data_IF_842077421298
#
_entry.id   IF_842077421298
#
_cell.length_a   1.000
_cell.length_b   1.000
_cell.length_c   1.000
_cell.angle_alpha   90.00
_cell.angle_beta   90.00
_cell.angle_gamma   90.00
#
_symmetry.space_group_name_H-M   'P 1'
#
loop_
_entity.id
_entity.type
_entity.pdbx_description
1 polymer ?
#
# COMPACT_ATOMS: atom_id res chain seq x y z
N UNK A 1 54.97 15.22 50.42
CA UNK A 1 53.85 14.91 49.91
C UNK A 1 52.92 16.13 50.91
N UNK A 2 52.81 17.14 50.36
CA UNK A 2 52.16 18.49 51.40
C UNK A 2 50.58 18.23 51.60
N UNK A 3 50.07 18.82 52.48
CA UNK A 3 48.75 18.54 52.61
C UNK A 3 47.46 19.05 51.73
N UNK A 4 48.01 20.03 50.83
CA UNK A 4 47.03 20.95 49.78
C UNK A 4 46.73 19.46 48.48
N UNK A 5 48.04 18.49 48.42
CA UNK A 5 48.55 17.51 47.16
C UNK A 5 46.74 16.42 47.99
N UNK A 6 46.62 15.93 49.24
CA UNK A 6 45.60 14.62 49.69
C UNK A 6 44.15 15.68 49.67
N UNK A 7 44.21 17.49 49.77
CA UNK A 7 43.21 17.97 49.18
C UNK A 7 42.68 17.57 48.74
N UNK A 8 43.22 17.85 47.08
CA UNK A 8 42.75 18.15 45.62
C UNK A 8 42.19 16.22 45.56
N UNK A 9 42.92 14.96 46.25
CA UNK A 9 42.69 13.97 45.67
C UNK A 9 41.54 13.80 45.65
N UNK A 10 40.78 14.38 47.14
CA UNK A 10 39.63 13.91 47.96
C UNK A 10 38.42 14.35 47.08
N UNK A 11 38.86 15.52 46.73
CA UNK A 11 37.68 16.15 45.77
C UNK A 11 37.06 16.03 44.95
N UNK A 12 38.21 15.42 43.87
CA UNK A 12 38.16 14.81 42.83
C UNK A 12 37.35 13.11 42.92
N UNK A 13 37.66 12.30 43.99
CA UNK A 13 36.94 11.76 44.32
C UNK A 13 35.66 11.17 44.64
N UNK A 14 35.32 12.84 45.25
CA UNK A 14 34.12 12.96 45.57
C UNK A 14 33.05 13.09 44.09
N UNK A 15 33.84 13.81 43.27
CA UNK A 15 33.18 14.48 42.16
C UNK A 15 33.14 13.06 41.53
N UNK A 16 33.51 12.28 40.98
CA UNK A 16 33.55 10.75 40.11
C UNK A 16 32.75 10.09 40.83
N UNK A 17 32.38 9.59 42.18
CA UNK A 17 31.62 9.43 42.72
C UNK A 17 30.09 9.71 42.77
N UNK A 18 29.92 10.89 42.72
CA UNK A 18 28.40 12.09 41.92
C UNK A 18 28.50 11.73 40.90
N UNK A 19 28.88 11.70 39.79
CA UNK A 19 28.75 11.57 38.34
C UNK A 19 28.67 9.98 38.51
N UNK A 20 29.18 9.06 38.84
CA UNK A 20 28.80 7.69 38.85
C UNK A 20 27.30 7.15 39.32
N UNK A 21 27.06 7.88 40.36
CA UNK A 21 25.94 7.77 41.05
C UNK A 21 24.61 8.47 40.24
N UNK A 22 25.11 9.37 39.32
CA UNK A 22 23.94 10.24 38.70
C UNK A 22 23.98 9.49 37.60
N UNK A 23 25.03 8.66 36.82
CA UNK A 23 25.10 7.80 35.53
C UNK A 23 23.81 7.00 36.22
N UNK A 24 24.25 5.85 36.91
CA UNK A 24 23.63 4.68 37.62
C UNK A 24 21.73 5.35 37.81
N UNK A 25 21.27 6.13 38.31
CA UNK A 25 20.30 6.84 38.40
C UNK A 25 19.70 7.18 37.15
N UNK A 26 20.07 7.30 36.45
CA UNK A 26 19.76 8.05 34.66
C UNK A 26 19.50 6.33 34.19
N UNK A 27 20.25 6.04 34.34
CA UNK A 27 20.64 4.36 33.80
C UNK A 27 19.28 3.31 34.16
N UNK A 28 19.09 3.90 35.72
CA UNK A 28 17.83 3.08 36.30
C UNK A 28 16.68 3.51 35.91
N UNK A 29 16.22 5.21 35.61
CA UNK A 29 15.44 5.72 35.48
C UNK A 29 14.95 5.23 33.81
N UNK A 30 15.88 5.64 32.95
CA UNK A 30 15.36 4.92 31.53
C UNK A 30 14.70 3.96 31.40
N UNK A 31 15.84 2.73 32.11
CA UNK A 31 15.29 1.40 32.25
C UNK A 31 13.91 1.09 32.46
N UNK A 32 13.66 1.76 33.85
CA UNK A 32 12.43 1.40 34.47
C UNK A 32 11.03 2.15 33.60
N UNK A 33 11.37 3.63 33.13
CA UNK A 33 10.08 4.16 32.38
C UNK A 33 10.63 3.66 31.08
N UNK A 34 11.35 2.67 30.22
CA UNK A 34 11.24 1.65 29.40
C UNK A 34 10.08 0.79 29.37
N UNK A 35 10.62 -0.40 30.42
CA UNK A 35 9.84 -1.22 31.39
C UNK A 35 8.20 -1.10 31.10
N UNK A 36 7.87 0.44 32.23
CA UNK A 36 6.67 1.05 32.52
C UNK A 36 5.90 1.21 31.37
N UNK A 37 6.81 1.89 30.36
CA UNK A 37 6.14 2.18 28.57
C UNK A 37 5.71 1.13 28.04
N UNK A 38 6.45 0.02 27.89
CA UNK A 38 6.19 -1.09 27.01
C UNK A 38 5.04 -1.94 27.86
N UNK A 39 4.84 -1.92 29.39
CA UNK A 39 3.74 -2.54 30.37
C UNK A 39 2.22 -1.74 29.43
N UNK A 40 2.42 -0.48 29.68
CA UNK A 40 1.73 0.43 29.35
C UNK A 40 1.17 -0.01 28.00
N UNK A 41 1.80 0.02 27.06
CA UNK A 41 1.42 -0.66 25.82
C UNK A 41 0.76 -1.45 25.58
N UNK A 42 1.16 -2.63 26.32
CA UNK A 42 1.12 -4.21 25.97
C UNK A 42 -0.70 -3.63 26.34
N UNK A 43 -0.99 -3.29 27.65
CA UNK A 43 -2.48 -3.10 28.48
C UNK A 43 -2.98 -2.09 27.45
N UNK A 44 -2.84 -1.09 26.43
CA UNK A 44 -3.55 -0.86 25.51
C UNK A 44 -3.88 -1.26 24.17
N UNK A 45 -2.70 -2.38 24.14
CA UNK A 45 -3.59 -3.14 22.87
C UNK A 45 -4.38 -4.28 23.36
N UNK A 46 -4.11 -4.31 24.56
CA UNK A 46 -4.85 -6.06 24.95
C UNK A 46 -6.38 -5.06 24.95
N UNK A 47 -6.41 -3.72 25.55
CA UNK A 47 -7.77 -3.26 25.37
C UNK A 47 -8.07 -2.74 24.35
N UNK A 48 -7.66 -2.45 23.98
CA UNK A 48 -7.91 -2.01 21.99
C UNK A 48 -8.52 -3.49 21.41
N UNK A 49 -7.76 -4.26 21.67
CA UNK A 49 -8.33 -6.40 20.85
C UNK A 49 -9.35 -6.54 21.29
N UNK A 50 -9.81 -6.16 22.63
CA UNK A 50 -10.82 -6.27 23.50
C UNK A 50 -12.34 -5.31 23.05
N UNK A 51 -11.90 -4.10 23.04
CA UNK A 51 -13.08 -2.98 22.66
C UNK A 51 -13.18 -3.06 20.86
N UNK A 52 -12.74 -3.68 20.52
CA UNK A 52 -12.68 -4.02 18.61
C UNK A 52 -13.69 -5.34 18.39
N UNK A 53 -12.82 -6.70 19.22
CA UNK A 53 -14.32 -7.47 19.68
C UNK A 53 -15.58 -7.19 19.94
N UNK A 54 -15.84 -6.50 20.87
CA UNK A 54 -17.09 -6.50 21.65
C UNK A 54 -17.87 -5.02 20.41
N UNK A 55 -17.04 -4.59 19.59
CA UNK A 55 -17.77 -3.94 18.27
C UNK A 55 -17.97 -4.74 17.28
N UNK A 56 -17.75 -6.19 17.14
CA UNK A 56 -17.87 -6.67 16.15
C UNK A 56 -15.70 -7.24 15.29
N UNK A 57 -15.30 -6.09 15.46
CA UNK A 57 -13.95 -7.02 15.21
C UNK A 57 -13.23 -7.37 15.94
N UNK A 58 -12.80 -8.75 15.99
CA UNK A 58 -12.16 -9.54 16.68
C UNK A 58 -10.56 -9.07 16.06
N UNK A 59 -10.20 -8.62 16.71
CA UNK A 59 -8.53 -8.98 16.56
C UNK A 59 -7.83 -9.90 17.42
N UNK A 60 -6.69 -10.65 16.88
CA UNK A 60 -6.14 -12.10 17.64
C UNK A 60 -4.55 -11.78 17.68
N UNK A 61 -3.15 -11.53 18.43
CA UNK A 61 -2.04 -11.78 18.17
C UNK A 61 -1.48 -12.75 19.21
N UNK A 62 -1.00 -13.83 18.78
CA UNK A 62 -0.75 -15.02 19.48
C UNK A 62 0.49 -14.52 20.00
N UNK A 63 0.64 -14.79 21.00
CA UNK A 63 2.43 -14.26 21.49
C UNK A 63 2.52 -12.96 21.21
N UNK A 64 1.58 -12.12 22.02
CA UNK A 64 1.69 -10.60 21.73
C UNK A 64 3.29 -10.42 22.87
N UNK A 65 3.83 -9.91 22.35
CA UNK A 65 4.82 -9.10 22.90
C UNK A 65 5.61 -7.87 22.63
N UNK A 66 6.52 -7.10 23.82
CA UNK A 66 6.46 -5.99 23.53
C UNK A 66 8.38 -5.80 24.09
N UNK A 67 9.50 -5.70 22.22
CA UNK A 67 10.31 -5.70 22.50
C UNK A 67 11.09 -4.71 22.30
N UNK A 68 12.59 -3.94 22.20
CA UNK A 68 13.14 -3.75 22.07
C UNK A 68 14.37 -2.73 22.35
N UNK A 69 14.10 -2.86 24.17
CA UNK A 69 15.33 -2.46 24.51
C UNK A 69 16.31 -2.55 24.42
N UNK A 70 17.30 -1.43 24.65
CA UNK A 70 16.83 0.27 25.29
C UNK A 70 16.08 0.88 24.01
N UNK A 71 16.73 1.20 22.77
CA UNK A 71 16.39 2.06 21.91
C UNK A 71 15.18 1.92 21.40
N UNK A 72 14.75 1.10 21.16
CA UNK A 72 13.55 1.03 20.59
C UNK A 72 12.07 0.18 21.18
N UNK A 73 10.89 0.21 20.81
CA UNK A 73 9.72 -0.19 20.96
C UNK A 73 9.20 -0.73 19.77
N UNK A 74 8.65 -2.14 19.97
CA UNK A 74 7.90 -2.81 18.75
C UNK A 74 7.13 -3.59 19.89
N UNK A 75 5.92 -3.98 18.60
CA UNK A 75 4.98 -4.92 19.08
C UNK A 75 5.20 -6.15 17.98
N UNK A 76 5.38 -7.33 18.78
CA UNK A 76 5.51 -8.63 17.90
C UNK A 76 4.27 -9.48 18.10
N UNK A 77 3.97 -10.53 17.26
CA UNK A 77 2.74 -11.40 17.26
C UNK A 77 3.34 -12.83 16.56
N UNK A 78 3.13 -14.04 17.04
CA UNK A 78 3.78 -15.13 15.96
C UNK A 78 2.46 -15.28 14.71
N UNK A 79 1.18 -14.91 15.10
CA UNK A 79 0.47 -14.90 14.07
C UNK A 79 -0.72 -14.25 14.17
N UNK A 80 -1.08 -13.52 13.38
CA UNK A 80 -2.39 -12.59 13.39
C UNK A 80 -3.84 -12.84 12.75
N UNK A 81 -4.87 -12.86 13.02
CA UNK A 81 -6.05 -12.95 12.65
C UNK A 81 -7.08 -11.74 13.13
N UNK A 82 -7.63 -11.44 12.06
CA UNK A 82 -8.73 -10.59 12.12
C UNK A 82 -10.13 -11.07 11.91
N UNK A 83 -11.20 -10.66 12.71
CA UNK A 83 -12.37 -11.51 12.01
C UNK A 83 -13.60 -10.58 12.52
N UNK A 84 -14.29 -9.68 11.45
CA UNK A 84 -15.20 -8.66 10.94
C UNK A 84 -16.46 -9.33 10.93
N UNK A 85 -16.98 -9.50 12.32
CA UNK A 85 -18.36 -9.89 12.48
C UNK A 85 -19.42 -9.10 11.50
N UNK A 86 -19.06 -8.02 11.16
CA UNK A 86 -20.23 -6.81 10.57
C UNK A 86 -19.91 -6.82 9.38
N UNK A 87 -19.06 -7.19 8.65
CA UNK A 87 -18.38 -7.53 7.25
C UNK A 87 -18.44 -9.12 6.65
N UNK A 88 -19.04 -9.98 7.98
CA UNK A 88 -18.50 -11.43 7.43
C UNK A 88 -17.62 -12.14 7.17
N UNK A 89 -16.21 -11.32 7.41
CA UNK A 89 -14.89 -11.45 6.49
C UNK A 89 -14.15 -11.98 7.28
N UNK A 90 -12.70 -12.67 7.37
CA UNK A 90 -11.86 -12.78 7.98
C UNK A 90 -10.27 -13.00 7.22
N UNK A 91 -9.40 -12.56 7.93
CA UNK A 91 -8.00 -12.73 7.20
C UNK A 91 -7.17 -12.94 8.19
N UNK A 92 -5.92 -13.53 7.78
CA UNK A 92 -5.07 -14.67 9.14
C UNK A 92 -3.63 -14.05 8.03
N UNK A 93 -2.32 -14.20 9.02
CA UNK A 93 -1.33 -13.49 8.62
C UNK A 93 -0.12 -14.44 9.28
N UNK A 94 0.59 -14.48 8.97
CA UNK A 94 2.14 -15.27 9.86
C UNK A 94 2.83 -13.85 10.98
N UNK A 95 3.91 -13.94 11.07
CA UNK A 95 4.21 -13.14 12.32
C UNK A 95 4.10 -11.75 12.07
N UNK A 96 3.72 -10.96 12.59
CA UNK A 96 4.36 -9.61 12.79
C UNK A 96 5.21 -8.89 13.81
N UNK A 97 6.06 -8.42 13.40
CA UNK A 97 7.02 -7.65 13.76
C UNK A 97 7.18 -6.11 13.45
N UNK A 98 6.97 -5.37 14.37
CA UNK A 98 7.47 -3.89 14.32
C UNK A 98 8.29 -3.26 15.16
N UNK A 99 8.44 -2.11 15.14
CA UNK A 99 10.02 -1.13 15.48
C UNK A 99 9.66 0.18 15.51
N UNK A 100 9.49 0.90 16.36
CA UNK A 100 9.78 2.35 16.74
C UNK A 100 10.74 3.07 17.19
N UNK A 101 11.12 3.72 16.95
CA UNK A 101 12.62 4.49 18.03
C UNK A 101 12.20 5.28 18.94
N UNK A 102 12.42 5.02 20.67
CA UNK A 102 11.84 5.62 21.38
C UNK A 102 12.02 7.37 21.27
N UNK A 103 13.30 7.64 20.70
CA UNK A 103 13.21 8.95 20.60
C UNK A 103 12.74 9.54 19.38
N UNK A 104 12.31 8.43 18.63
CA UNK A 104 10.84 8.97 17.65
C UNK A 104 9.88 7.99 17.01
N UNK A 105 8.91 7.74 17.96
CA UNK A 105 7.53 7.31 18.43
C UNK A 105 6.56 7.54 17.50
N UNK A 106 6.94 8.73 16.61
CA UNK A 106 6.13 8.84 15.14
C UNK A 106 6.34 8.08 14.26
N UNK A 107 7.61 7.26 13.95
CA UNK A 107 8.66 6.49 12.54
C UNK A 107 8.24 5.12 13.49
N UNK A 108 7.23 3.98 13.12
CA UNK A 108 7.13 3.11 12.90
C UNK A 108 7.54 2.12 11.29
N UNK A 109 8.72 0.80 11.84
CA UNK A 109 8.33 0.11 10.69
C UNK A 109 7.72 -1.10 11.12
N UNK A 110 7.15 -1.76 10.34
CA UNK A 110 6.05 -2.66 10.40
C UNK A 110 6.31 -4.62 9.19
N UNK A 111 6.91 -5.23 9.83
CA UNK A 111 7.08 -6.97 8.91
C UNK A 111 5.87 -7.34 8.90
N UNK A 112 5.69 -7.77 7.92
CA UNK A 112 4.44 -9.07 7.90
C UNK A 112 5.03 -10.03 7.25
N UNK A 113 4.88 -11.60 7.47
CA UNK A 113 5.14 -12.99 7.26
C UNK A 113 3.60 -13.25 6.73
N UNK A 114 4.03 -13.66 5.71
CA UNK A 114 3.25 -14.76 5.09
C UNK A 114 3.23 -16.00 5.35
N UNK A 115 1.94 -16.63 5.18
CA UNK A 115 0.85 -17.10 4.11
C UNK A 115 0.27 -15.90 5.10
N UNK A 116 -1.16 -15.43 4.03
CA UNK A 116 -1.95 -14.58 4.10
C UNK A 116 -2.83 -15.39 3.63
N UNK A 117 -4.46 -15.61 4.37
CA UNK A 117 -5.44 -15.86 4.06
C UNK A 117 -6.62 -14.88 4.61
N UNK A 118 -7.63 -14.56 3.61
CA UNK A 118 -8.45 -13.90 3.56
C UNK A 118 -9.90 -14.26 2.88
N UNK A 119 -11.01 -14.37 3.45
CA UNK A 119 -12.29 -14.72 3.05
C UNK A 119 -13.28 -13.70 3.47
N UNK A 120 -14.33 -13.73 2.30
CA UNK A 120 -14.97 -12.68 2.25
C UNK A 120 -16.70 -13.80 2.36
N UNK A 121 -17.44 -12.61 3.46
CA UNK A 121 -18.93 -13.50 3.30
C UNK A 121 -19.72 -13.76 1.51
N UNK A 122 -19.21 -12.97 0.87
CA UNK A 122 -19.28 -12.99 -0.57
C UNK A 122 -19.09 -14.01 -1.28
N UNK A 123 -18.09 -14.62 -0.43
CA UNK A 123 -17.37 -16.38 -0.90
C UNK A 123 -15.72 -16.13 -1.86
N UNK A 124 -15.89 -14.77 -1.77
CA UNK A 124 -14.47 -14.26 -1.99
C UNK A 124 -13.07 -15.75 -1.52
N UNK A 125 -12.31 -15.67 -1.63
CA UNK A 125 -11.12 -16.52 -1.04
C UNK A 125 -10.16 -15.67 -1.73
N UNK A 126 -9.25 -15.04 -0.82
CA UNK A 126 -7.31 -14.67 -1.49
C UNK A 126 -6.69 -15.55 -0.46
N UNK A 127 -5.79 -15.84 -0.95
CA UNK A 127 -4.56 -17.10 -0.45
C UNK A 127 -3.35 -16.40 -1.13
N UNK A 128 -2.33 -15.85 -0.14
CA UNK A 128 -1.32 -14.54 -0.97
C UNK A 128 0.40 -15.06 -0.05
N UNK A 129 1.24 -15.15 -0.52
CA UNK A 129 2.49 -15.36 -0.23
C UNK A 129 3.79 -14.43 -0.52
N UNK A 130 4.53 -14.07 0.61
CA UNK A 130 5.89 -13.42 0.20
C UNK A 130 6.65 -13.12 0.72
N UNK A 131 7.71 -13.03 0.03
CA UNK A 131 9.40 -13.02 0.44
C UNK A 131 9.85 -12.17 1.16
N UNK A 132 8.86 -10.49 1.45
CA UNK A 132 9.17 -9.83 2.13
C UNK A 132 7.76 -8.64 1.70
N UNK A 133 7.14 -8.40 3.27
CA UNK A 133 6.11 -7.81 3.38
C UNK A 133 6.58 -6.53 3.95
N UNK A 134 7.10 -5.01 3.71
CA UNK A 134 7.58 -4.18 5.11
C UNK A 134 6.84 -2.65 4.53
N UNK A 135 6.43 -2.33 5.93
CA UNK A 135 5.65 -0.87 5.82
C UNK A 135 6.57 -0.03 6.88
N UNK A 136 6.40 1.37 6.19
CA UNK A 136 6.49 2.15 7.11
C UNK A 136 6.19 3.23 7.22
N UNK A 137 5.54 4.04 8.17
CA UNK A 137 5.00 4.95 8.91
C UNK A 137 5.19 5.76 9.61
N UNK A 138 5.05 7.28 8.98
CA UNK A 138 5.29 8.49 9.67
C UNK A 138 4.02 8.97 10.34
N UNK A 139 4.08 9.23 11.32
CA UNK A 139 2.40 10.22 11.89
C UNK A 139 3.06 11.34 12.73
N UNK A 140 2.32 12.76 12.59
CA UNK A 140 2.66 13.60 13.57
C UNK A 140 1.22 13.89 14.40
N UNK A 141 1.72 14.78 15.07
CA UNK A 141 0.13 15.77 15.81
C UNK A 141 -1.62 15.40 15.12
N UNK A 142 -0.92 15.85 14.17
CA UNK A 142 -2.12 15.93 13.00
C UNK A 142 -2.75 14.49 12.33
N UNK A 143 -1.98 13.48 12.86
CA UNK A 143 -2.06 11.81 11.97
C UNK A 143 -1.16 11.63 11.04
N UNK A 144 -1.59 10.66 9.95
CA UNK A 144 -0.54 9.89 9.70
C UNK A 144 0.18 11.43 8.32
N UNK A 145 1.33 10.94 8.50
CA UNK A 145 2.34 12.02 7.27
C UNK A 145 2.57 11.25 6.06
N UNK A 146 3.02 10.59 6.28
CA UNK A 146 3.39 9.04 5.16
C UNK A 146 3.34 8.10 5.50
N UNK A 147 2.76 7.26 4.45
CA UNK A 147 2.95 6.22 4.23
C UNK A 147 3.77 5.34 3.15
N UNK A 148 4.50 3.95 3.26
CA UNK A 148 5.54 3.49 2.47
C UNK A 148 4.94 1.90 2.74
N UNK A 149 4.93 1.41 1.80
CA UNK A 149 4.49 -0.22 1.79
C UNK A 149 5.19 -1.09 0.48
N UNK A 150 6.59 -1.98 0.91
CA UNK A 150 7.26 -2.62 -0.19
C UNK A 150 7.06 -3.97 -0.20
N UNK A 151 6.90 -4.52 -1.33
CA UNK A 151 6.96 -6.20 -0.97
C UNK A 151 7.39 -7.09 -2.32
N UNK A 152 7.97 -7.94 -1.90
CA UNK A 152 9.21 -8.94 -3.09
C UNK A 152 8.21 -10.15 -3.11
N UNK A 153 8.37 -10.79 -4.40
CA UNK A 153 7.70 -12.22 -4.60
C UNK A 153 6.56 -12.34 -4.45
N UNK A 154 6.02 -11.38 -4.50
CA UNK A 154 4.48 -11.96 -4.41
C UNK A 154 3.89 -12.89 -5.13
N UNK A 155 2.88 -13.69 -4.23
CA UNK A 155 2.45 -14.66 -5.17
C UNK A 155 0.59 -14.66 -4.41
N UNK A 156 0.01 -14.95 -5.30
CA UNK A 156 -1.31 -14.99 -4.31
C UNK A 156 -2.57 -15.27 -5.38
N UNK A 157 -3.71 -15.96 -5.17
CA UNK A 157 -4.37 -16.69 -5.77
C UNK A 157 -5.79 -16.13 -5.23
N UNK A 158 -7.08 -15.47 -6.24
CA UNK A 158 -8.26 -15.21 -5.62
C UNK A 158 -8.97 -16.05 -6.55
N UNK A 159 -9.91 -16.81 -5.76
CA UNK A 159 -11.16 -17.75 -6.09
C UNK A 159 -12.39 -16.70 -6.43
N UNK A 160 -13.07 -16.68 -7.35
CA UNK A 160 -14.26 -16.05 -7.26
C UNK A 160 -15.64 -17.08 -7.17
N UNK A 161 -16.41 -16.63 -6.44
CA UNK A 161 -17.80 -17.74 -5.69
C UNK A 161 -18.50 -17.94 -6.70
N UNK A 162 -18.78 -17.25 -7.50
CA UNK A 162 -20.17 -17.03 -8.50
C UNK A 162 -20.06 -18.16 -9.38
N UNK A 163 -18.50 -18.14 -9.93
CA UNK A 163 -17.81 -19.03 -11.45
C UNK A 163 -17.11 -19.76 -10.99
N UNK A 164 -16.45 -19.92 -9.63
CA UNK A 164 -15.29 -20.30 -9.42
C UNK A 164 -13.95 -20.79 -10.05
N UNK A 165 -13.82 -19.67 -10.53
CA UNK A 165 -12.91 -19.26 -11.30
C UNK A 165 -11.49 -19.11 -10.74
N UNK A 166 -10.48 -19.24 -11.13
CA UNK A 166 -9.17 -19.04 -9.72
C UNK A 166 -8.29 -18.07 -11.15
N UNK A 167 -8.01 -16.81 -10.22
CA UNK A 167 -7.04 -16.22 -10.78
C UNK A 167 -5.49 -15.98 -10.03
N UNK A 168 -4.36 -16.46 -10.38
CA UNK A 168 -3.18 -16.67 -9.59
C UNK A 168 -2.83 -15.27 -10.14
N UNK A 169 -2.14 -14.53 -9.26
CA UNK A 169 -1.54 -13.00 -9.20
C UNK A 169 0.49 -13.19 -8.85
N UNK A 170 1.19 -13.75 -9.70
CA UNK A 170 2.62 -12.91 -9.57
C UNK A 170 3.60 -11.84 -9.31
N UNK A 171 3.95 -11.45 -8.61
CA UNK A 171 4.72 -10.38 -8.87
C UNK A 171 5.92 -10.31 -8.28
N UNK A 172 6.98 -9.44 -8.95
CA UNK A 172 8.53 -9.62 -8.53
C UNK A 172 8.63 -8.98 -7.39
N UNK A 173 8.17 -7.74 -7.40
CA UNK A 173 8.56 -6.28 -6.39
C UNK A 173 6.92 -5.91 -6.40
N UNK A 174 6.73 -4.80 -5.37
CA UNK A 174 5.80 -3.31 -5.36
C UNK A 174 6.35 -2.84 -4.46
N UNK A 175 5.95 -1.52 -4.71
CA UNK A 175 5.88 -0.62 -3.74
C UNK A 175 4.72 0.34 -3.60
N UNK A 176 4.38 0.81 -2.94
CA UNK A 176 3.12 1.89 -2.17
C UNK A 176 3.58 3.08 -1.63
N UNK A 177 3.33 4.36 -2.10
CA UNK A 177 3.48 5.27 -0.79
C UNK A 177 2.63 6.64 -0.84
N UNK A 178 2.11 6.63 0.16
CA UNK A 178 1.45 7.99 0.48
C UNK A 178 2.19 8.87 0.94
N UNK A 179 1.75 10.17 0.77
CA UNK A 179 2.15 11.24 1.36
C UNK A 179 0.99 12.64 1.45
N UNK A 180 0.87 13.37 2.43
CA UNK A 180 0.35 14.49 3.12
C UNK A 180 0.91 15.33 2.31
N UNK A 181 0.75 15.97 1.79
CA UNK A 181 1.04 17.37 0.69
C UNK A 181 0.10 18.91 1.26
N UNK A 182 0.07 19.19 2.40
CA UNK A 182 -0.65 20.06 2.76
C UNK A 182 -2.22 19.63 2.73
N UNK A 183 -3.00 19.91 2.32
CA UNK A 183 -4.44 19.69 2.18
C UNK A 183 -4.66 18.59 1.43
N UNK A 184 -3.75 18.28 0.59
CA UNK A 184 -3.94 17.22 -0.76
C UNK A 184 -3.17 15.55 0.09
N UNK A 185 -3.31 14.71 -1.13
CA UNK A 185 -2.91 13.47 -0.86
C UNK A 185 -2.17 12.72 -1.86
N UNK A 186 -0.41 13.20 -1.84
CA UNK A 186 -0.21 12.29 -3.09
C UNK A 186 -0.15 10.80 -2.78
N UNK A 187 0.07 9.92 -4.31
CA UNK A 187 0.12 8.45 -4.05
C UNK A 187 1.19 8.15 -5.07
N UNK A 188 1.62 7.66 -4.76
CA UNK A 188 2.56 6.63 -5.97
C UNK A 188 2.74 5.13 -5.30
N UNK A 189 2.33 4.31 -6.90
CA UNK A 189 2.41 2.73 -6.66
C UNK A 189 3.22 2.39 -8.02
N UNK A 190 4.10 1.41 -7.51
CA UNK A 190 4.69 0.26 -8.64
C UNK A 190 4.39 -0.98 -8.98
N UNK A 191 4.62 -1.66 -9.60
CA UNK A 191 4.60 -2.88 -9.73
C UNK A 191 5.67 -3.89 -10.94
N UNK A 192 6.36 -4.78 -10.19
CA UNK A 192 7.34 -5.27 -11.52
C UNK A 192 7.04 -6.69 -11.74
N UNK A 193 7.26 -6.80 -13.11
CA UNK A 193 6.81 -8.31 -13.38
C UNK A 193 5.41 -8.91 -13.10
N UNK A 194 4.38 -8.08 -12.91
CA UNK A 194 3.08 -8.54 -12.76
C UNK A 194 2.66 -9.66 -13.58
N UNK A 195 2.10 -10.87 -13.56
CA UNK A 195 1.77 -11.78 -14.41
C UNK A 195 0.28 -12.05 -13.96
N UNK A 196 -0.20 -12.07 -14.81
CA UNK A 196 -1.89 -12.88 -13.74
C UNK A 196 -2.21 -13.94 -15.02
N UNK A 197 -2.83 -15.35 -14.27
CA UNK A 197 -3.05 -16.37 -14.82
C UNK A 197 -4.35 -16.76 -14.66
N UNK A 198 -5.52 -16.82 -15.49
CA UNK A 198 -6.75 -17.65 -14.89
C UNK A 198 -6.77 -18.69 -15.01
N UNK A 199 -7.32 -19.64 -13.98
CA UNK A 199 -7.67 -21.02 -13.60
C UNK A 199 -6.24 -22.01 -13.92
N UNK A 200 -4.99 -21.30 -13.57
CA UNK A 200 -3.91 -21.80 -13.59
C UNK A 200 -3.06 -21.92 -14.90
N UNK A 201 -4.07 -21.09 -15.99
CA UNK A 201 -3.97 -21.24 -17.35
C UNK A 201 -2.59 -20.02 -18.29
N UNK A 202 -2.76 -19.75 -19.47
CA UNK A 202 -1.43 -18.96 -19.83
C UNK A 202 -1.20 -17.56 -18.96
N UNK A 203 -0.66 -17.01 -18.79
CA UNK A 203 -0.16 -15.62 -18.80
C UNK A 203 -1.51 -14.67 -19.44
N UNK A 204 -2.06 -13.76 -19.22
CA UNK A 204 -2.94 -12.70 -19.74
C UNK A 204 -2.28 -12.24 -20.97
N UNK A 205 -1.34 -11.49 -19.94
CA UNK A 205 -0.10 -10.73 -20.46
C UNK A 205 1.17 -11.22 -20.33
N UNK A 206 1.64 -10.27 -21.12
CA UNK A 206 3.10 -10.28 -20.80
C UNK A 206 3.48 -10.04 -19.49
N UNK A 207 5.03 -10.38 -18.53
CA UNK A 207 5.24 -10.16 -17.24
C UNK A 207 5.55 -8.32 -17.52
N UNK A 208 4.56 -7.47 -16.41
CA UNK A 208 4.52 -6.13 -16.94
C UNK A 208 4.51 -5.79 -15.95
N UNK A 209 5.38 -3.99 -16.34
CA UNK A 209 5.64 -3.31 -15.12
C UNK A 209 4.51 -2.55 -15.14
N UNK A 210 4.06 -1.67 -14.15
CA UNK A 210 3.04 -0.75 -13.94
C UNK A 210 3.68 0.40 -13.24
N UNK A 211 3.05 1.83 -13.32
CA UNK A 211 3.84 2.89 -12.12
C UNK A 211 2.48 3.57 -12.23
N UNK A 212 2.00 4.32 -11.40
CA UNK A 212 1.43 5.24 -11.16
C UNK A 212 1.31 6.33 -9.87
N UNK A 213 1.30 7.64 -10.21
CA UNK A 213 1.53 8.66 -9.78
C UNK A 213 0.86 9.82 -9.89
N UNK A 214 -0.32 10.23 -8.63
CA UNK A 214 -1.61 11.11 -8.71
C UNK A 214 -1.12 11.53 -7.13
N UNK A 215 -2.40 12.85 -7.25
CA UNK A 215 -2.62 13.74 -6.45
C UNK A 215 -4.07 13.69 -6.31
N UNK A 216 -4.23 13.77 -4.86
CA UNK A 216 -5.99 13.72 -4.98
C UNK A 216 -6.00 15.30 -3.92
N UNK A 217 -7.23 16.20 -4.23
CA UNK A 217 -7.17 17.59 -4.03
C UNK A 217 -7.79 17.33 -2.55
N UNK A 218 -7.57 18.53 -1.63
CA UNK A 218 -8.21 18.45 -0.08
C UNK A 218 -8.70 17.05 0.22
N UNK A 219 -7.75 16.07 0.12
CA UNK A 219 -7.95 14.64 0.62
C UNK A 219 -7.26 14.04 1.34
N UNK A 220 -6.06 14.87 2.36
CA UNK A 220 -5.18 14.42 3.27
C UNK A 220 -5.62 13.65 4.04
N UNK A 221 -6.80 13.73 4.61
CA UNK A 221 -7.89 13.01 5.84
C UNK A 221 -7.42 11.66 5.43
N UNK A 222 -7.65 11.45 4.02
CA UNK A 222 -7.51 9.55 3.88
C UNK A 222 -6.43 8.98 3.99
N UNK A 223 -5.42 9.56 4.54
CA UNK A 223 -3.94 9.22 5.06
C UNK A 223 -4.50 8.26 6.49
N UNK A 224 -5.73 8.86 7.33
CA UNK A 224 -5.52 8.04 8.53
C UNK A 224 -6.61 7.19 8.23
N UNK A 225 -6.11 6.02 8.85
CA UNK A 225 -7.13 4.61 8.82
C UNK A 225 -8.66 4.67 8.60
N UNK A 226 -9.00 5.29 9.58
CA UNK A 226 -10.46 5.72 10.15
C UNK A 226 -10.73 6.02 8.93
N UNK A 227 -10.71 6.90 7.57
CA UNK A 227 -11.80 7.32 6.75
C UNK A 227 -11.07 5.91 5.65
N UNK A 228 -10.52 5.01 5.58
CA UNK A 228 -10.80 4.26 4.30
C UNK A 228 -12.27 3.50 5.15
N UNK A 229 -12.94 3.73 3.62
CA UNK A 229 -14.22 3.30 3.55
C UNK A 229 -14.65 2.69 2.41
N UNK A 230 -15.66 1.76 1.70
CA UNK A 230 -15.33 1.35 0.53
C UNK A 230 -15.61 2.41 -0.54
N UNK A 231 -16.24 3.82 -0.22
CA UNK A 231 -17.05 4.94 -0.48
C UNK A 231 -15.51 6.49 -0.58
N UNK A 232 -14.29 5.97 0.42
CA UNK A 232 -13.64 7.00 0.49
C UNK A 232 -13.25 7.44 -0.30
N UNK A 233 -13.10 7.49 -1.67
CA UNK A 233 -13.06 8.36 -2.93
C UNK A 233 -13.81 8.62 -3.52
N UNK A 234 -15.43 8.89 -3.45
CA UNK A 234 -16.14 9.49 -4.10
C UNK A 234 -16.12 10.42 -3.68
N UNK A 235 -16.54 11.32 -4.53
CA UNK A 235 -16.45 13.00 -4.35
C UNK A 235 -14.96 13.61 -4.67
N UNK A 236 -13.95 13.25 -5.18
CA UNK A 236 -12.80 13.22 -4.51
C UNK A 236 -12.40 13.97 -6.23
N UNK A 237 -11.17 14.67 -6.34
CA UNK A 237 -10.97 15.27 -7.29
C UNK A 237 -9.38 15.65 -7.49
N UNK A 238 -8.69 14.93 -8.63
CA UNK A 238 -7.02 15.15 -8.25
C UNK A 238 -6.74 15.39 -10.03
N UNK A 239 -5.21 14.92 -10.07
CA UNK A 239 -4.54 14.80 -11.26
C UNK A 239 -4.01 13.45 -11.53
N UNK A 240 -3.71 12.74 -12.12
CA UNK A 240 -3.19 11.65 -13.01
C UNK A 240 -2.27 12.35 -13.36
N UNK A 241 -0.85 12.29 -12.47
CA UNK A 241 0.51 12.96 -13.38
C UNK A 241 1.04 11.79 -13.85
N UNK A 242 0.79 10.74 -13.87
CA UNK A 242 1.93 9.90 -14.78
C UNK A 242 0.58 7.85 -14.00
N UNK A 243 0.75 7.58 -15.42
CA UNK A 243 0.39 6.42 -15.50
C UNK A 243 0.99 5.45 -16.55
N UNK A 244 2.07 4.71 -16.47
CA UNK A 244 2.72 4.06 -17.31
C UNK A 244 2.76 2.24 -17.29
N UNK A 245 2.62 1.88 -18.37
CA UNK A 245 1.99 0.30 -18.25
C UNK A 245 3.00 -0.11 -19.59
N UNK A 246 4.10 -1.22 -18.66
CA UNK A 246 5.11 -1.46 -20.18
C UNK A 246 4.78 -2.76 -20.02
N UNK A 247 4.85 -3.15 -21.28
CA UNK A 247 4.58 -4.82 -21.80
C UNK A 247 5.50 -5.51 -22.25
N UNK A 248 7.31 -4.46 -22.19
CA UNK A 248 8.18 -4.86 -22.61
C UNK A 248 8.00 -4.99 -24.35
N UNK A 249 9.45 -4.79 -24.92
CA UNK A 249 9.77 -4.88 -26.48
C UNK A 249 9.51 -3.69 -26.39
N UNK A 250 9.33 -2.54 -25.99
CA UNK A 250 8.69 -1.21 -26.40
C UNK A 250 7.45 -0.66 -26.35
N UNK A 251 6.86 -1.84 -26.28
CA UNK A 251 5.04 -1.89 -25.89
C UNK A 251 4.76 -1.11 -24.78
N UNK A 252 4.90 0.60 -24.55
CA UNK A 252 4.25 1.24 -23.43
C UNK A 252 3.12 2.09 -23.60
N UNK A 253 2.84 2.15 -22.27
CA UNK A 253 1.20 3.16 -22.60
C UNK A 253 1.59 3.93 -21.17
N UNK A 254 1.01 5.59 -21.72
CA UNK A 254 1.36 6.75 -20.74
C UNK A 254 -0.13 7.21 -20.94
N UNK A 255 -0.83 7.28 -19.46
CA UNK A 255 -1.66 8.37 -19.15
C UNK A 255 -0.82 9.41 -18.33
N UNK A 256 -1.75 10.83 -18.49
CA UNK A 256 -2.13 11.85 -17.41
C UNK A 256 -3.04 12.57 -17.72
N UNK A 257 -3.85 13.60 -16.81
CA UNK A 257 -4.91 14.24 -16.51
C UNK A 257 -5.86 14.35 -15.41
N UNK A 258 -6.24 15.41 -15.62
CA UNK A 258 -7.34 15.54 -14.44
C UNK A 258 -8.69 14.85 -14.46
N UNK A 259 -8.77 14.79 -12.93
CA UNK A 259 -9.97 13.72 -12.84
C UNK A 259 -11.00 14.23 -11.68
N UNK A 260 -12.21 13.38 -11.54
CA UNK A 260 -13.05 13.72 -10.61
C UNK A 260 -14.02 11.97 -10.37
N UNK A 261 -14.13 12.09 -9.16
CA UNK A 261 -15.03 10.65 -8.94
C UNK A 261 -16.46 11.48 -8.43
N UNK A 262 -17.00 10.98 -8.68
CA UNK A 262 -18.81 11.47 -8.28
C UNK A 262 -18.89 10.43 -7.21
N UNK A 263 -20.49 10.69 -6.80
CA UNK A 263 -20.74 9.90 -5.36
C UNK A 263 -21.35 8.63 -5.40
N UNK A 264 -21.47 8.19 -6.79
CA UNK A 264 -21.72 7.33 -7.53
C UNK A 264 -20.22 5.98 -7.61
N UNK A 265 -19.04 6.86 -7.31
CA UNK A 265 -17.84 6.23 -7.71
C UNK A 265 -17.64 6.29 -9.38
N UNK A 266 -18.20 7.22 -9.77
CA UNK A 266 -17.64 7.16 -11.53
C UNK A 266 -16.95 8.11 -11.75
N UNK A 267 -15.74 7.73 -12.63
CA UNK A 267 -14.91 8.61 -13.03
C UNK A 267 -15.47 9.66 -13.98
N UNK A 268 -14.84 10.78 -13.95
CA UNK A 268 -14.50 11.87 -15.10
C UNK A 268 -13.39 12.43 -15.17
N UNK A 269 -12.86 12.48 -16.48
CA UNK A 269 -11.42 13.37 -16.69
C UNK A 269 -11.41 13.45 -18.18
N UNK A 270 -10.50 14.42 -18.47
CA UNK A 270 -9.41 14.13 -19.92
C UNK A 270 -8.24 13.94 -19.76
N UNK A 271 -7.87 12.63 -20.06
CA UNK A 271 -6.51 12.29 -20.31
C UNK A 271 -5.68 12.29 -21.14
N UNK A 272 -4.87 12.97 -21.74
CA UNK A 272 -3.52 12.89 -22.07
C UNK A 272 -3.02 11.38 -22.25
N UNK A 273 -3.44 10.16 -23.22
CA UNK A 273 -2.44 8.93 -23.24
C UNK A 273 -1.80 8.51 -24.55
N UNK A 274 -0.68 8.47 -24.35
CA UNK A 274 0.47 8.00 -25.47
C UNK A 274 0.34 6.40 -25.46
N UNK A 275 0.88 5.75 -26.60
CA UNK A 275 0.99 4.74 -26.55
C UNK A 275 1.95 4.36 -27.60
N UNK A 276 3.01 3.41 -27.40
CA UNK A 276 3.83 3.01 -28.84
C UNK A 276 4.42 1.63 -29.15
N UNK A 277 4.16 1.27 -30.10
CA UNK A 277 4.83 0.09 -30.85
C UNK A 277 2.92 -0.57 -30.77
N UNK A 278 1.88 0.21 -31.20
CA UNK A 278 0.41 -0.60 -31.30
C UNK A 278 0.54 -1.88 -32.07
N UNK A 279 1.41 -1.51 -33.07
CA UNK A 279 1.16 -3.29 -33.97
C UNK A 279 1.32 -3.97 -32.96
N UNK A 280 2.55 -4.30 -32.22
CA UNK A 280 2.65 -5.22 -31.03
C UNK A 280 1.65 -5.14 -30.14
N UNK A 281 1.51 -4.24 -29.15
CA UNK A 281 0.52 -4.03 -28.31
C UNK A 281 -0.82 -4.91 -28.75
N UNK A 282 -1.25 -4.54 -30.03
CA UNK A 282 -2.61 -5.44 -30.44
C UNK A 282 -2.83 -6.51 -30.51
N UNK A 283 -2.36 -7.74 -30.83
CA UNK A 283 -2.00 -8.89 -30.72
C UNK A 283 -2.15 -9.56 -29.06
N UNK A 284 -1.40 -8.98 -28.28
CA UNK A 284 -1.54 -8.81 -27.02
C UNK A 284 -2.60 -8.97 -26.45
N UNK A 285 -3.40 -7.89 -26.80
CA UNK A 285 -4.72 -7.27 -26.14
C UNK A 285 -6.00 -8.74 -26.43
N UNK A 286 -5.82 -8.70 -28.00
CA UNK A 286 -6.34 -9.76 -28.76
C UNK A 286 -6.01 -11.23 -28.16
N UNK A 287 -4.98 -11.00 -27.99
CA UNK A 287 -5.02 -12.69 -26.99
C UNK A 287 -5.34 -12.92 -25.17
N UNK A 288 -5.33 -11.68 -24.58
CA UNK A 288 -5.75 -11.37 -23.51
C UNK A 288 -7.32 -11.21 -23.49
N UNK A 289 -8.00 -10.71 -24.60
CA UNK A 289 -9.44 -10.47 -24.30
C UNK A 289 -10.29 -11.35 -26.07
N UNK A 290 -10.04 -12.76 -25.79
CA UNK A 290 -10.17 -13.18 -27.39
C UNK A 290 -11.61 -13.60 -27.24
N UNK A 291 -12.97 -12.80 -26.92
CA UNK A 291 -13.92 -12.61 -27.05
C UNK A 291 -14.35 -11.54 -28.28
N UNK A 292 -14.96 -11.87 -28.84
CA UNK A 292 -15.62 -11.17 -30.55
C UNK A 292 -15.87 -9.55 -30.46
N UNK A 293 -16.14 -8.90 -29.52
CA UNK A 293 -16.64 -7.68 -28.94
C UNK A 293 -15.29 -6.84 -28.68
N UNK A 294 -14.20 -7.83 -27.43
CA UNK A 294 -13.21 -6.92 -27.02
C UNK A 294 -12.62 -6.85 -28.69
N UNK A 295 -12.28 -8.00 -28.93
CA UNK A 295 -11.32 -8.09 -30.37
C UNK A 295 -12.06 -7.34 -31.80
N UNK A 296 -13.05 -6.90 -31.87
CA UNK A 296 -13.23 -6.01 -32.59
C UNK A 296 -13.11 -4.72 -32.00
N UNK A 297 -12.96 -4.29 -30.50
CA UNK A 297 -12.71 -2.83 -30.25
C UNK A 297 -11.78 -2.63 -30.35
N UNK A 298 -10.34 -3.77 -29.68
CA UNK A 298 -9.33 -3.03 -29.81
C UNK A 298 -8.27 -3.19 -31.02
N UNK A 299 -9.22 -3.94 -32.67
CA UNK A 299 -8.83 -3.52 -33.73
C UNK A 299 -9.15 -2.46 -34.02
N UNK A 300 -10.05 -2.13 -33.98
CA UNK A 300 -11.13 -0.19 -34.43
C UNK A 300 -9.83 0.42 -33.94
N UNK A 301 -9.76 0.48 -32.69
CA UNK A 301 -8.75 1.73 -31.98
C UNK A 301 -7.59 1.86 -32.36
N UNK A 302 -6.88 0.08 -32.68
CA UNK A 302 -5.50 0.43 -33.46
C UNK A 302 -5.59 0.91 -34.52
N UNK A 303 -6.19 0.60 -35.54
CA UNK A 303 -6.51 1.31 -36.67
C UNK A 303 -6.85 2.79 -36.74
N UNK A 304 -7.73 3.04 -35.77
CA UNK A 304 -7.71 4.42 -35.63
C UNK A 304 -6.82 5.22 -35.25
N UNK A 305 -6.03 5.04 -34.55
CA UNK A 305 -4.97 5.44 -33.79
C UNK A 305 -3.82 5.86 -34.85
N UNK A 306 -3.54 4.62 -35.24
CA UNK A 306 -2.69 4.77 -36.46
C UNK A 306 -3.11 5.54 -37.88
N UNK A 307 -4.27 5.64 -38.39
CA UNK A 307 -5.21 6.33 -39.25
C UNK A 307 -4.46 8.02 -38.73
N UNK A 308 -4.85 8.12 -37.54
CA UNK A 308 -4.72 9.74 -37.11
C UNK A 308 -3.21 9.86 -36.92
N UNK A 309 -2.23 9.00 -36.58
CA UNK A 309 -1.03 9.47 -36.81
C UNK A 309 -0.14 9.02 -38.04
N UNK A 310 -0.95 9.24 -39.28
CA UNK A 310 -0.12 8.83 -40.33
C UNK A 310 0.53 7.63 -40.69
N UNK A 311 -0.36 6.41 -39.75
CA UNK A 311 0.37 5.55 -40.02
C UNK A 311 1.58 4.96 -39.32
N UNK A 312 1.90 6.20 -38.20
CA UNK A 312 3.44 5.45 -37.62
C UNK A 312 2.59 4.91 -36.36
N UNK A 313 3.57 4.10 -35.84
CA UNK A 313 2.99 2.90 -34.78
C UNK A 313 3.52 3.61 -33.36
N UNK A 314 3.48 4.86 -32.78
CA UNK A 314 2.95 5.83 -32.13
C UNK A 314 2.11 6.29 -32.01
N UNK A 315 1.34 6.32 -30.88
CA UNK A 315 0.21 8.06 -31.04
C UNK A 315 -0.03 7.86 -29.41
N UNK A 316 -0.21 9.49 -29.69
CA UNK A 316 -0.57 10.41 -28.68
C UNK A 316 -2.75 11.00 -28.50
N UNK A 317 -3.39 10.38 -27.96
CA UNK A 317 -5.01 11.05 -28.64
C UNK A 317 -5.06 11.34 -26.85
N UNK A 318 -6.17 12.17 -26.94
CA UNK A 318 -6.78 13.25 -25.83
C UNK A 318 -8.36 11.64 -25.70
N UNK A 319 -8.00 10.90 -24.32
CA UNK A 319 -9.34 10.14 -24.24
C UNK A 319 -10.33 11.26 -22.57
N UNK A 320 -11.36 11.21 -23.37
CA UNK A 320 -12.34 11.78 -22.65
C UNK A 320 -13.18 11.02 -22.11
N UNK A 321 -13.33 10.86 -19.99
CA UNK A 321 -14.12 10.60 -19.69
C UNK A 321 -15.36 10.56 -19.42
N UNK A 322 -16.39 10.49 -18.85
CA UNK A 322 -17.96 11.04 -18.63
C UNK A 322 -18.51 9.84 -17.85
N UNK A 323 -18.38 9.92 -16.34
CA UNK A 323 -19.10 9.56 -15.44
C UNK A 323 -19.49 8.02 -15.88
N UNK A 324 -17.73 7.53 -15.97
CA UNK A 324 -17.11 5.89 -16.55
C UNK A 324 -17.17 5.88 -18.31
N UNK A 325 -17.99 6.49 -18.90
CA UNK A 325 -18.05 6.35 -19.98
C UNK A 325 -17.22 6.96 -20.92
N UNK A 326 -15.87 6.21 -21.59
CA UNK A 326 -15.06 6.55 -22.10
C UNK A 326 -14.57 6.66 -23.59
N UNK A 327 -14.49 7.47 -24.01
CA UNK A 327 -14.44 7.92 -25.70
C UNK A 327 -13.09 8.53 -26.15
N UNK A 328 -12.68 8.55 -27.60
CA UNK A 328 -12.17 9.29 -28.41
C UNK A 328 -12.83 10.36 -29.42
N UNK A 329 -12.82 11.42 -29.40
CA UNK A 329 -13.22 12.10 -29.93
C UNK A 329 -15.00 12.08 -29.80
N UNK A 330 -15.78 10.98 -31.25
CA UNK A 330 -16.76 11.06 -31.24
C UNK A 330 -17.16 9.19 -31.20
N UNK A 331 -16.23 8.75 -30.66
CA UNK A 331 -16.12 7.09 -30.76
C UNK A 331 -15.95 6.70 -29.40
N UNK A 332 -17.08 5.75 -28.83
CA UNK A 332 -16.73 5.10 -27.76
C UNK A 332 -16.31 4.22 -27.22
N UNK A 333 -15.51 4.57 -26.73
CA UNK A 333 -14.21 3.15 -26.46
C UNK A 333 -14.79 1.82 -24.94
N UNK A 334 -15.65 2.27 -24.37
CA UNK A 334 -16.28 1.48 -23.33
C UNK A 334 -16.56 2.41 -22.07
N UNK A 335 -17.02 1.62 -21.29
CA UNK A 335 -17.17 1.81 -19.87
C UNK A 335 -16.10 1.59 -18.82
N UNK A 336 -15.86 2.49 -17.95
CA UNK A 336 -14.80 1.89 -16.87
C UNK A 336 -15.89 1.65 -15.46
N UNK A 337 -15.75 0.37 -14.55
CA UNK A 337 -16.34 0.66 -13.39
C UNK A 337 -16.15 1.78 -12.45
N UNK A 338 -17.53 1.66 -11.78
CA UNK A 338 -17.31 2.37 -10.28
C UNK A 338 -16.20 1.60 -9.42
N UNK A 339 -15.69 3.09 -8.61
CA UNK A 339 -14.43 2.63 -7.73
C UNK A 339 -14.91 1.90 -6.35
#
# INVERSE_FOLDING_TARGET
MTAAELAGSQNTSRKFRRLTIGVIAAVAIYTGGWFGAAHYMEGRLQKAFADGNANGLAVECDDLDIRGFPFRIGIFCDTVRLDDKTLASSASFGALRSAAQVYQPGHAIIELDGPAEFRSSTGVRVSADWSLLHASMRSGLSGMNRFSATYDKLKASVMLPLTGDRLDIDAAHGETHMRRNGPDLDIAASVDALDLRPDAGPSLLPPTRATVDLTLFDRAGLADYKAITGDALHGSKGELRDLTIDLGNGMVGNASGPFSINADGLISGEFKVAIREISNVRPVLTAAFPDEDSTAVINNIANMLRALNNGRDDATVTINVHKGKASLAFFPLGELPAL
#
